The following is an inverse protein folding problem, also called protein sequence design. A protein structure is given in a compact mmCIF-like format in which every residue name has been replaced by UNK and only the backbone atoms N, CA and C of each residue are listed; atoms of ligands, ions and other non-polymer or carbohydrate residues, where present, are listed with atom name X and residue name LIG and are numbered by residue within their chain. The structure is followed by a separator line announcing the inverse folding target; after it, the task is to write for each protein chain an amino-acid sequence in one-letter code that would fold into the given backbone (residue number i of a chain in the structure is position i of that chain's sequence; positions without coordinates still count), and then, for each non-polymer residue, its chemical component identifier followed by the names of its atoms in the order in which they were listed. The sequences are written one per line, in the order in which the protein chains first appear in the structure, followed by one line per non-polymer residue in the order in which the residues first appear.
data_IF_312257407063
#
_entry.id   IF_312257407063
#
_cell.length_a   1.000
_cell.length_b   1.000
_cell.length_c   1.000
_cell.angle_alpha   90.00
_cell.angle_beta   90.00
_cell.angle_gamma   90.00
#
_symmetry.space_group_name_H-M   'P 1'
#
loop_
_entity.id
_entity.type
_entity.pdbx_description
1 polymer ?
#
# COMPACT_ATOMS: atom_id res chain seq x y z
N UNK A 1 8.35 -32.96 9.72
CA UNK A 1 7.64 -32.07 8.86
C UNK A 1 5.76 -32.12 8.79
N UNK A 2 4.94 -31.99 10.10
CA UNK A 2 3.78 -31.68 9.80
C UNK A 2 3.02 -30.72 10.86
N UNK A 3 3.75 -29.89 10.12
CA UNK A 3 3.71 -28.12 10.13
C UNK A 3 2.27 -27.77 9.48
N UNK A 4 1.81 -28.18 8.50
CA UNK A 4 0.48 -28.38 8.03
C UNK A 4 -0.48 -28.71 8.82
N UNK A 5 -0.62 -30.03 9.30
CA UNK A 5 -1.41 -30.59 10.19
C UNK A 5 -1.42 -29.61 11.38
N UNK A 6 -0.48 -29.23 11.93
CA UNK A 6 -0.72 -28.65 13.22
C UNK A 6 -1.01 -27.45 12.83
N UNK A 7 -0.61 -26.66 12.04
CA UNK A 7 -1.44 -25.63 11.66
C UNK A 7 -2.86 -25.22 11.87
N UNK A 8 -3.48 -26.47 10.78
CA UNK A 8 -5.20 -26.39 10.85
C UNK A 8 -5.80 -26.74 12.02
N UNK A 9 -4.92 -27.37 12.90
CA UNK A 9 -5.52 -28.08 14.15
C UNK A 9 -5.08 -27.40 15.34
N UNK A 10 -4.32 -26.68 15.35
CA UNK A 10 -3.63 -26.47 17.01
C UNK A 10 -3.50 -24.70 16.99
N UNK A 11 -3.40 -24.05 15.80
CA UNK A 11 -3.23 -22.84 15.45
C UNK A 11 -4.87 -21.99 15.09
N UNK A 12 -5.05 -21.01 15.48
CA UNK A 12 -6.38 -20.54 14.98
C UNK A 12 -6.17 -19.18 14.08
N UNK A 13 -5.00 -18.59 14.18
CA UNK A 13 -4.48 -17.16 13.19
C UNK A 13 -4.88 -17.46 12.23
N UNK A 14 -4.68 -18.46 11.01
CA UNK A 14 -4.87 -18.83 9.73
C UNK A 14 -6.14 -19.32 9.44
N UNK A 15 -7.44 -18.96 9.38
CA UNK A 15 -8.57 -19.65 9.16
C UNK A 15 -8.70 -20.78 7.46
N UNK A 16 -7.94 -20.34 6.95
CA UNK A 16 -7.82 -21.39 5.57
C UNK A 16 -6.27 -21.34 5.45
N UNK A 17 -5.56 -22.36 5.87
CA UNK A 17 -3.70 -22.10 5.01
C UNK A 17 -3.92 -22.68 3.73
N UNK A 18 -4.91 -23.76 2.99
CA UNK A 18 -4.77 -24.08 1.91
C UNK A 18 -5.12 -22.39 1.08
N UNK A 19 -6.07 -21.80 0.74
CA UNK A 19 -5.97 -20.92 -0.02
C UNK A 19 -5.00 -19.80 0.44
N UNK A 20 -4.57 -19.61 1.70
CA UNK A 20 -3.37 -18.52 1.67
C UNK A 20 -2.00 -19.52 0.87
N UNK A 21 -1.95 -20.62 0.86
CA UNK A 21 -0.52 -20.86 0.29
C UNK A 21 -0.90 -20.93 -1.48
N UNK A 22 -2.52 -21.29 -1.85
CA UNK A 22 -2.47 -21.11 -3.23
C UNK A 22 -2.76 -19.82 -3.85
N UNK A 23 -4.17 -19.29 -3.23
CA UNK A 23 -4.48 -17.89 -3.87
C UNK A 23 -3.53 -16.71 -3.53
N UNK A 24 -3.40 -16.81 -2.11
CA UNK A 24 -2.51 -15.63 -1.50
C UNK A 24 -1.04 -15.84 -2.27
N UNK A 25 -0.31 -16.53 -2.51
CA UNK A 25 0.97 -16.64 -3.44
C UNK A 25 0.52 -16.28 -4.60
N UNK A 26 -0.15 -16.67 -5.57
CA UNK A 26 -0.63 -16.66 -6.96
C UNK A 26 -0.67 -15.17 -7.20
N UNK A 27 -1.52 -14.26 -6.17
CA UNK A 27 -1.99 -12.96 -6.57
C UNK A 27 -1.15 -12.04 -6.23
N UNK A 28 -0.02 -13.00 -5.10
CA UNK A 28 1.42 -11.90 -4.87
C UNK A 28 2.71 -12.27 -5.83
N UNK A 29 2.85 -13.17 -6.50
CA UNK A 29 3.62 -13.65 -7.77
C UNK A 29 2.97 -13.05 -8.92
N UNK A 30 2.12 -13.16 -8.93
CA UNK A 30 0.99 -11.96 -10.41
C UNK A 30 1.49 -10.74 -10.06
N UNK A 31 0.80 -10.04 -9.19
CA UNK A 31 0.91 -8.77 -8.80
C UNK A 31 2.39 -8.28 -8.98
N UNK A 32 3.70 -9.05 -8.26
CA UNK A 32 4.87 -8.66 -8.11
C UNK A 32 5.50 -8.63 -9.92
N UNK A 33 5.06 -9.96 -10.27
CA UNK A 33 5.46 -9.64 -11.60
C UNK A 33 4.94 -8.59 -12.77
N UNK A 34 3.61 -8.01 -12.71
CA UNK A 34 2.82 -7.10 -13.11
C UNK A 34 3.69 -5.48 -12.59
N UNK A 35 3.51 -5.49 -11.82
CA UNK A 35 4.61 -4.33 -10.93
C UNK A 35 6.22 -4.33 -11.21
N UNK A 36 6.84 -5.14 -11.29
CA UNK A 36 7.90 -5.39 -12.54
C UNK A 36 8.04 -4.71 -13.55
N UNK A 37 7.53 -5.35 -14.12
CA UNK A 37 7.24 -5.29 -15.83
C UNK A 37 6.52 -3.62 -16.00
N UNK A 38 5.90 -2.98 -15.15
CA UNK A 38 5.77 -1.57 -15.39
C UNK A 38 6.62 -0.22 -14.83
N UNK A 39 7.83 -1.04 -13.60
CA UNK A 39 8.02 0.29 -12.84
C UNK A 39 9.31 0.13 -14.26
N UNK A 40 9.60 -1.09 -14.04
CA UNK A 40 11.70 -1.14 -15.20
C UNK A 40 11.58 -0.23 -15.94
N UNK A 41 10.50 -0.23 -16.73
CA UNK A 41 11.12 1.15 -18.23
C UNK A 41 11.01 2.55 -17.50
N UNK A 42 9.79 3.25 -16.75
CA UNK A 42 9.94 4.50 -16.26
C UNK A 42 11.01 4.45 -14.79
N UNK A 43 11.89 4.08 -14.06
CA UNK A 43 13.00 3.83 -13.56
C UNK A 43 14.04 4.26 -14.80
N UNK A 44 14.13 3.55 -15.43
CA UNK A 44 15.68 3.34 -16.40
C UNK A 44 15.34 4.71 -17.28
N UNK A 45 13.98 4.82 -17.64
CA UNK A 45 13.93 6.20 -18.38
C UNK A 45 14.00 7.47 -17.52
N UNK A 46 13.65 7.63 -16.04
CA UNK A 46 14.19 8.64 -15.49
C UNK A 46 15.45 8.78 -14.79
N UNK A 47 16.59 7.48 -15.20
CA UNK A 47 17.76 7.36 -15.21
C UNK A 47 18.80 8.07 -15.94
N UNK A 48 18.05 7.67 -17.22
CA UNK A 48 18.82 8.03 -18.53
C UNK A 48 18.66 9.60 -18.50
N UNK A 49 17.51 10.51 -18.00
CA UNK A 49 17.08 11.49 -18.58
C UNK A 49 17.82 12.10 -17.13
N UNK A 50 18.21 11.85 -15.88
CA UNK A 50 18.85 12.57 -14.67
C UNK A 50 20.36 12.62 -15.29
N UNK A 51 20.72 11.38 -15.85
CA UNK A 51 22.18 11.15 -16.50
C UNK A 51 22.25 12.31 -17.59
N UNK A 52 21.57 12.67 -18.31
CA UNK A 52 21.76 13.45 -19.66
C UNK A 52 21.28 14.88 -19.08
N UNK A 53 20.43 15.18 -18.41
CA UNK A 53 20.24 16.20 -17.43
C UNK A 53 22.06 17.30 -17.18
N UNK A 54 22.01 16.17 -16.39
CA UNK A 54 23.51 16.30 -15.63
C UNK A 54 25.29 16.42 -16.70
N UNK A 55 24.95 15.98 -17.70
CA UNK A 55 26.01 15.71 -18.51
C UNK A 55 25.77 17.22 -19.54
N UNK A 56 24.24 17.78 -19.68
CA UNK A 56 24.19 19.27 -20.25
C UNK A 56 24.55 20.42 -19.37
N UNK A 57 24.35 20.30 -18.18
CA UNK A 57 24.20 20.98 -17.44
C UNK A 57 26.44 21.01 -17.30
N UNK A 58 26.75 20.25 -16.75
CA UNK A 58 28.25 19.90 -17.30
C UNK A 58 29.24 20.98 -18.29
N UNK A 59 28.56 20.46 -19.67
CA UNK A 59 29.17 20.98 -21.07
C UNK A 59 29.00 22.50 -21.13
N UNK A 60 27.84 22.40 -20.57
CA UNK A 60 27.16 24.13 -21.19
C UNK A 60 27.93 25.50 -19.39
N UNK A 61 29.38 25.34 -19.57
CA UNK A 61 29.54 26.24 -18.33
C UNK A 61 28.94 27.77 -18.25
N UNK A 62 27.89 27.63 -18.46
CA UNK A 62 27.58 29.19 -18.62
C UNK A 62 27.16 29.21 -16.93
N UNK A 63 27.26 30.86 -16.43
CA UNK A 63 26.95 30.93 -14.84
C UNK A 63 25.77 31.27 -14.52
N UNK A 64 24.46 31.14 -15.17
CA UNK A 64 23.11 31.57 -15.23
C UNK A 64 22.66 30.00 -14.98
N UNK A 65 23.06 28.49 -15.62
CA UNK A 65 22.05 27.18 -14.77
C UNK A 65 22.31 26.64 -13.63
N UNK A 66 23.20 27.52 -12.61
CA UNK A 66 22.71 27.07 -11.16
C UNK A 66 21.62 28.09 -11.01
N UNK A 67 21.05 29.22 -11.58
CA UNK A 67 19.10 29.07 -11.22
C UNK A 67 18.19 28.63 -11.12
N UNK A 68 18.34 27.37 -12.49
CA UNK A 68 17.47 26.91 -12.75
C UNK A 68 16.90 25.49 -11.40
N UNK A 69 18.30 24.95 -11.10
CA UNK A 69 17.75 23.86 -10.21
C UNK A 69 16.89 24.46 -9.00
N UNK A 70 17.49 26.04 -8.81
CA UNK A 70 17.29 26.45 -7.61
C UNK A 70 15.96 26.91 -7.57
N UNK A 71 15.23 27.44 -8.52
CA UNK A 71 13.53 27.56 -9.40
C UNK A 71 12.64 26.33 -9.42
N UNK A 72 13.35 25.10 -9.88
CA UNK A 72 12.67 24.11 -9.84
C UNK A 72 12.92 23.27 -8.37
N UNK A 73 13.59 23.56 -7.33
CA UNK A 73 13.28 23.01 -6.38
C UNK A 73 12.17 23.78 -5.78
N UNK A 74 12.08 25.10 -5.57
CA UNK A 74 10.87 26.25 -5.33
C UNK A 74 9.61 25.68 -5.76
N UNK A 75 9.94 25.43 -7.07
CA UNK A 75 8.44 24.61 -7.78
C UNK A 75 7.66 23.54 -6.85
N UNK A 76 8.95 22.63 -6.89
CA UNK A 76 8.57 21.30 -5.77
C UNK A 76 8.54 21.58 -4.44
N UNK A 77 8.97 22.16 -3.51
CA UNK A 77 8.81 22.56 -2.49
C UNK A 77 6.88 23.40 -2.32
N UNK A 78 6.91 23.87 -3.49
CA UNK A 78 5.58 24.70 -3.13
C UNK A 78 4.73 23.71 -3.48
N UNK A 79 4.92 23.22 -4.72
CA UNK A 79 3.69 22.28 -4.86
C UNK A 79 3.34 20.93 -3.77
N UNK A 80 4.33 20.62 -3.47
CA UNK A 80 4.87 20.08 -1.89
C UNK A 80 3.59 20.09 -0.84
N UNK A 81 4.50 21.25 -0.52
CA UNK A 81 3.25 22.33 1.02
C UNK A 81 1.69 22.82 0.47
N UNK A 82 1.78 22.94 -0.73
CA UNK A 82 0.26 22.98 -1.20
C UNK A 82 -0.78 21.25 -1.36
N UNK A 83 -0.37 20.57 -1.81
CA UNK A 83 -0.71 19.45 -1.50
C UNK A 83 -0.64 18.88 -0.26
N UNK A 84 0.06 19.02 0.65
CA UNK A 84 0.12 19.04 2.06
C UNK A 84 -0.33 19.73 2.90
N UNK A 85 -0.57 20.38 2.34
CA UNK A 85 -1.91 21.72 2.81
C UNK A 85 -3.70 21.42 2.77
N UNK A 86 -3.44 20.82 1.50
CA UNK A 86 -4.85 20.72 1.13
C UNK A 86 -5.12 19.21 0.89
N UNK A 87 -4.19 18.26 1.74
CA UNK A 87 -4.47 16.78 1.95
C UNK A 87 -5.30 16.92 3.12
N UNK A 88 -6.30 16.17 3.05
CA UNK A 88 -7.28 15.72 4.37
C UNK A 88 -6.51 14.50 4.82
N UNK A 89 -6.63 14.57 6.57
CA UNK A 89 -6.56 13.45 7.10
C UNK A 89 -6.97 12.31 7.01
N UNK A 90 -7.14 11.41 5.92
CA UNK A 90 -7.87 10.13 5.26
C UNK A 90 -7.22 8.99 6.33
N UNK A 91 -6.45 9.10 7.00
CA UNK A 91 -6.04 8.27 7.74
C UNK A 91 -7.31 7.77 9.19
N UNK A 92 -7.72 9.10 9.44
CA UNK A 92 -8.58 9.45 10.85
C UNK A 92 -9.75 9.01 10.03
N UNK A 93 -10.82 9.62 8.63
CA UNK A 93 -11.62 9.34 7.97
C UNK A 93 -11.70 7.80 7.75
N UNK A 94 -10.95 7.33 7.57
CA UNK A 94 -10.95 5.70 7.61
C UNK A 94 -11.18 5.00 8.57
N UNK A 95 -10.37 5.20 9.84
CA UNK A 95 -10.39 4.60 10.87
C UNK A 95 -12.08 5.25 11.28
N UNK A 96 -12.84 5.83 10.93
CA UNK A 96 -13.78 6.27 11.79
C UNK A 96 -15.02 5.61 10.87
N UNK A 97 -14.73 5.64 9.76
CA UNK A 97 -15.88 4.93 8.75
C UNK A 97 -15.71 3.24 9.08
N UNK A 98 -14.05 2.74 9.44
CA UNK A 98 -13.94 1.22 10.08
C UNK A 98 -14.68 1.20 11.24
N UNK A 99 -14.53 2.29 11.89
CA UNK A 99 -15.89 2.20 13.25
C UNK A 99 -17.07 2.42 13.49
N UNK A 100 -17.47 2.83 12.44
CA UNK A 100 -19.13 3.22 12.06
C UNK A 100 -19.77 1.81 11.39
N UNK A 101 -18.88 1.05 10.70
CA UNK A 101 -18.99 -0.17 9.73
C UNK A 101 -18.71 -1.39 10.70
N UNK A 102 -18.04 -1.32 11.73
CA UNK A 102 -18.44 -2.36 12.96
C UNK A 102 -19.31 -2.24 13.26
N UNK A 103 -20.03 -0.76 14.02
CA UNK A 103 -21.06 -0.88 14.92
C UNK A 103 -22.33 -1.58 14.03
N UNK A 104 -22.33 -0.96 12.93
CA UNK A 104 -23.56 -1.28 12.01
C UNK A 104 -23.51 -2.99 11.54
N UNK A 105 -22.26 -3.79 11.99
CA UNK A 105 -22.29 -4.88 11.56
C UNK A 105 -22.58 -5.68 12.92
N UNK A 106 -22.32 -5.07 13.99
CA UNK A 106 -22.64 -5.82 15.03
C UNK A 106 -24.10 -5.50 15.66
N UNK A 107 -24.68 -4.72 15.59
CA UNK A 107 -25.77 -4.15 15.75
C UNK A 107 -26.63 -5.41 14.62
N UNK A 108 -26.14 -5.82 13.27
CA UNK A 108 -26.81 -6.86 12.68
C UNK A 108 -26.65 -7.95 13.16
N UNK A 109 -25.85 -8.61 14.22
CA UNK A 109 -25.24 -9.68 14.23
C UNK A 109 -26.02 -9.80 15.65
N UNK A 110 -26.23 -8.49 16.98
CA UNK A 110 -26.99 -8.81 17.97
C UNK A 110 -28.32 -9.00 17.48
N UNK A 111 -29.28 -8.54 16.29
CA UNK A 111 -30.78 -8.34 15.75
C UNK A 111 -30.87 -10.34 15.19
N UNK A 112 -29.62 -10.70 14.88
CA UNK A 112 -29.72 -12.16 14.38
C UNK A 112 -29.73 -13.22 15.50
N UNK A 113 -28.51 -12.83 16.70
CA UNK A 113 -28.69 -13.70 17.96
C UNK A 113 -29.74 -13.58 18.87
N UNK A 114 -30.50 -12.72 18.61
CA UNK A 114 -31.72 -12.04 19.81
C UNK A 114 -33.02 -12.48 19.04
N UNK A 115 -33.23 -13.10 17.83
CA UNK A 115 -34.53 -12.53 17.33
C UNK A 115 -35.14 -13.23 18.01
N UNK A 116 -35.41 -14.01 18.34
CA UNK A 116 -36.49 -14.54 19.11
C UNK A 116 -36.76 -13.60 20.56
N UNK A 117 -36.21 -13.35 21.16
CA UNK A 117 -36.84 -12.41 21.77
C UNK A 117 -36.96 -10.97 21.72
N UNK A 118 -36.36 -10.06 20.49
CA UNK A 118 -37.02 -8.96 19.86
C UNK A 118 -38.61 -9.46 19.59
N UNK A 119 -38.85 -11.09 18.27
CA UNK A 119 -39.96 -11.05 17.69
C UNK A 119 -41.33 -10.96 19.40
N UNK A 120 -40.44 -11.90 20.50
CA UNK A 120 -40.99 -12.04 21.86
C UNK A 120 -42.03 -11.10 22.55
N UNK A 121 -40.84 -9.71 22.13
CA UNK A 121 -41.45 -8.40 22.63
C UNK A 121 -42.01 -7.46 21.96
N UNK A 122 -42.03 -7.99 20.65
CA UNK A 122 -42.79 -7.20 19.18
C UNK A 122 -41.85 -6.27 19.18
N UNK A 123 -40.13 -6.14 19.64
CA UNK A 123 -39.67 -4.68 19.98
C UNK A 123 -38.81 -4.49 17.79
N UNK A 124 -39.50 -5.39 16.70
CA UNK A 124 -39.08 -5.17 15.47
C UNK A 124 -38.56 -3.41 15.14
N UNK A 125 -39.95 -2.77 15.35
CA UNK A 125 -39.68 -1.28 14.64
C UNK A 125 -38.69 -0.60 15.38
N UNK A 126 -38.32 -0.85 16.95
CA UNK A 126 -37.29 0.19 17.44
C UNK A 126 -36.24 -0.56 17.02
N UNK A 127 -35.51 -1.68 16.74
CA UNK A 127 -34.59 -2.04 16.42
C UNK A 127 -34.46 -1.99 15.07
N UNK A 128 -35.52 -2.00 14.57
CA UNK A 128 -35.23 -1.08 12.76
C UNK A 128 -34.68 -0.04 12.68
N UNK A 129 -35.29 0.80 13.36
CA UNK A 129 -34.99 2.34 13.38
C UNK A 129 -34.01 2.84 13.91
N UNK A 130 -33.48 1.74 15.17
CA UNK A 130 -31.71 1.51 15.61
C UNK A 130 -30.95 1.73 14.41
N UNK A 131 -30.92 0.41 13.46
CA UNK A 131 -30.04 -0.22 12.61
C UNK A 131 -30.04 0.90 11.26
N UNK A 132 -31.35 1.37 11.06
CA UNK A 132 -31.55 2.35 10.17
C UNK A 132 -30.45 3.82 10.12
N UNK A 133 -30.79 4.30 11.49
CA UNK A 133 -30.00 5.70 11.81
C UNK A 133 -28.38 5.10 11.90
N UNK A 134 -28.15 3.56 12.25
CA UNK A 134 -26.44 3.34 12.02
C UNK A 134 -26.28 3.59 10.74
N UNK A 135 -27.09 3.05 10.02
CA UNK A 135 -26.86 2.68 8.28
C UNK A 135 -26.87 4.38 7.60
N UNK A 136 -27.66 5.19 8.37
CA UNK A 136 -27.65 6.95 7.69
C UNK A 136 -26.42 7.45 8.11
N UNK A 137 -25.92 7.20 9.87
CA UNK A 137 -24.35 7.81 10.02
C UNK A 137 -23.29 7.40 9.04
N UNK A 138 -23.31 5.87 8.97
CA UNK A 138 -22.25 5.39 7.80
C UNK A 138 -21.91 5.80 6.94
N UNK A 139 -23.53 6.12 6.05
CA UNK A 139 -23.91 6.82 4.99
C UNK A 139 -23.41 7.82 4.85
N UNK A 140 -23.61 8.90 6.20
CA UNK A 140 -23.11 10.52 6.27
C UNK A 140 -21.64 10.28 6.04
N UNK A 141 -21.21 9.35 6.82
CA UNK A 141 -19.42 9.33 6.57
C UNK A 141 -19.05 9.38 5.46
N UNK A 142 -19.10 8.15 4.68
CA UNK A 142 -18.91 7.62 3.65
C UNK A 142 -19.21 8.76 2.29
N UNK A 143 -20.38 9.50 2.14
CA UNK A 143 -20.34 10.62 1.44
C UNK A 143 -19.18 11.78 1.72
N UNK A 144 -19.30 12.10 2.73
CA UNK A 144 -17.98 13.23 3.14
C UNK A 144 -16.58 12.38 3.50
N UNK A 145 -16.23 11.42 2.85
CA UNK A 145 -14.97 11.14 2.46
C UNK A 145 -14.60 11.02 0.82
N UNK A 146 -16.20 9.93 0.48
CA UNK A 146 -15.71 10.26 -1.48
C UNK A 146 -15.94 12.21 -1.63
N UNK A 147 -16.66 12.82 -0.65
CA UNK A 147 -16.74 14.42 -1.74
C UNK A 147 -15.11 14.90 -1.25
N UNK A 148 -14.72 14.95 -0.31
CA UNK A 148 -13.22 15.21 0.22
C UNK A 148 -11.89 14.58 -0.89
N UNK A 149 -12.08 13.45 -0.67
CA UNK A 149 -11.09 12.34 -1.22
C UNK A 149 -11.69 12.93 -3.06
N UNK A 150 -12.93 12.95 -3.74
CA UNK A 150 -12.93 13.40 -4.82
C UNK A 150 -11.85 14.93 -5.45
N UNK A 151 -12.59 16.17 -4.27
CA UNK A 151 -12.11 17.35 -4.40
C UNK A 151 -10.05 17.29 -4.55
N UNK A 152 -9.59 16.16 -3.80
CA UNK A 152 -7.96 15.99 -3.38
C UNK A 152 -7.95 15.31 -4.61
N UNK A 153 -8.19 14.94 -4.93
CA UNK A 153 -7.84 13.67 -6.03
C UNK A 153 -7.58 14.06 -7.59
N UNK A 154 -9.08 15.23 -8.00
CA UNK A 154 -8.82 16.21 -8.82
C UNK A 154 -7.51 17.27 -8.89
N UNK A 155 -7.66 17.70 -7.73
CA UNK A 155 -6.49 18.39 -7.25
C UNK A 155 -5.30 18.30 -7.64
N UNK A 156 -4.64 17.07 -6.85
CA UNK A 156 -3.51 16.08 -7.26
C UNK A 156 -3.56 15.77 -8.91
N UNK A 157 -4.55 15.60 -9.65
CA UNK A 157 -3.90 15.12 -10.82
C UNK A 157 -3.89 16.11 -11.73
N UNK A 158 -4.35 17.52 -11.58
CA UNK A 158 -4.66 18.30 -12.32
C UNK A 158 -2.93 18.93 -12.26
N UNK A 159 -2.55 19.29 -10.64
CA UNK A 159 -0.89 19.92 -10.64
C UNK A 159 -0.01 18.56 -11.49
N UNK A 160 -0.38 17.41 -11.43
CA UNK A 160 0.37 16.83 -11.97
C UNK A 160 0.33 16.65 -13.56
N UNK A 161 -0.95 16.70 -13.75
CA UNK A 161 -0.93 16.65 -15.84
C UNK A 161 -0.86 18.04 -15.86
N UNK A 162 -0.69 18.88 -15.78
CA UNK A 162 -1.19 20.10 -16.28
C UNK A 162 0.17 21.38 -15.35
N UNK A 163 0.25 21.42 -14.51
CA UNK A 163 0.80 22.57 -13.40
C UNK A 163 3.16 22.04 -13.86
N UNK A 164 2.71 20.82 -13.40
CA UNK A 164 4.26 20.29 -13.84
C UNK A 164 4.29 20.51 -14.80
N UNK A 165 3.71 19.97 -15.97
CA UNK A 165 3.72 19.58 -17.54
C UNK A 165 4.10 21.41 -17.94
N UNK A 166 3.51 22.28 -17.89
CA UNK A 166 3.27 24.14 -18.21
C UNK A 166 4.39 24.22 -17.32
N UNK A 167 4.80 23.95 -16.09
CA UNK A 167 6.14 24.83 -15.24
C UNK A 167 7.32 24.10 -16.09
N UNK A 168 7.43 22.77 -16.40
CA UNK A 168 8.69 22.21 -17.40
C UNK A 168 8.72 22.57 -18.42
N UNK A 169 7.59 23.24 -19.64
CA UNK A 169 8.17 23.86 -20.57
C UNK A 169 8.48 25.45 -20.59
N UNK A 170 8.16 25.78 -19.50
CA UNK A 170 8.90 27.24 -19.23
C UNK A 170 10.21 27.45 -18.28
N UNK A 171 10.60 26.27 -17.76
CA UNK A 171 12.29 26.20 -17.63
C UNK A 171 13.08 25.49 -18.88
N UNK A 172 12.28 25.25 -19.88
CA UNK A 172 13.20 25.27 -21.38
C UNK A 172 13.23 26.50 -21.92
N UNK A 173 12.13 27.61 -22.05
CA UNK A 173 11.96 28.60 -22.75
C UNK A 173 12.98 29.49 -21.98
N UNK A 174 13.07 29.81 -20.52
CA UNK A 174 13.69 30.64 -19.94
C UNK A 174 15.76 30.59 -20.49
N UNK A 175 16.30 29.46 -20.38
CA UNK A 175 17.42 29.28 -21.26
C UNK A 175 17.52 30.03 -22.54
N UNK A 176 16.67 29.54 -23.37
CA UNK A 176 16.36 30.06 -24.53
C UNK A 176 16.38 31.64 -24.92
N UNK A 177 15.59 32.39 -23.63
CA UNK A 177 15.19 33.47 -24.05
C UNK A 177 16.28 34.46 -23.32
N UNK A 178 16.67 33.78 -22.09
CA UNK A 178 18.04 34.53 -21.59
C UNK A 178 18.93 34.85 -22.35
N UNK A 179 19.34 33.83 -23.56
CA UNK A 179 20.41 33.58 -24.09
C UNK A 179 20.74 34.66 -25.43
N UNK A 180 21.37 36.34 -24.98
CA UNK A 180 22.09 37.57 -25.56
C UNK A 180 23.26 37.12 -25.37
N UNK A 181 23.75 36.33 -26.70
CA UNK A 181 25.37 36.64 -26.89
C UNK A 181 26.09 35.61 -27.37
N UNK A 182 26.35 35.48 -28.79
CA UNK A 182 27.81 34.88 -28.94
C UNK A 182 28.02 33.14 -29.39
N UNK A 183 27.68 32.39 -30.30
CA UNK A 183 28.06 31.28 -29.62
C UNK A 183 28.90 31.22 -30.24
N UNK A 184 30.05 31.16 -30.35
CA UNK A 184 31.34 30.25 -30.62
C UNK A 184 31.54 29.19 -31.31
N UNK A 185 31.34 29.63 -32.74
CA UNK A 185 31.13 27.89 -33.70
C UNK A 185 32.33 28.26 -33.93
N UNK A 186 33.11 27.24 -34.45
CA UNK A 186 34.14 26.32 -34.94
C UNK A 186 34.52 26.73 -36.35
N UNK A 187 33.59 26.82 -36.80
CA UNK A 187 33.01 27.08 -38.52
C UNK A 187 32.14 27.98 -38.85
N UNK A 188 32.74 29.23 -39.11
CA UNK A 188 31.53 30.59 -39.32
C UNK A 188 30.72 30.57 -40.56
N UNK A 189 30.79 29.58 -41.27
CA UNK A 189 30.29 29.15 -42.79
C UNK A 189 29.24 28.57 -42.41
N UNK A 190 28.63 27.49 -41.56
CA UNK A 190 27.73 26.62 -41.79
C UNK A 190 26.57 26.95 -40.32
N UNK A 191 26.68 28.14 -39.90
CA UNK A 191 25.43 28.61 -39.22
C UNK A 191 25.34 29.56 -38.48
N UNK A 192 25.43 31.31 -39.31
CA UNK A 192 25.39 32.26 -39.21
C UNK A 192 24.96 32.99 -38.17
N UNK A 193 23.75 32.32 -37.87
CA UNK A 193 22.78 32.54 -36.16
C UNK A 193 23.02 31.74 -35.19
N UNK A 194 23.75 30.28 -35.58
CA UNK A 194 23.21 29.72 -34.53
C UNK A 194 22.32 29.34 -34.24
N UNK A 195 21.12 29.62 -35.02
CA UNK A 195 19.81 29.12 -34.70
C UNK A 195 19.36 27.32 -34.88
N UNK A 196 20.40 26.72 -35.42
CA UNK A 196 20.12 25.24 -35.68
C UNK A 196 20.68 24.62 -34.29
N UNK A 197 21.33 25.05 -34.09
CA UNK A 197 21.99 24.21 -32.54
C UNK A 197 20.95 24.80 -31.36
N UNK A 198 20.49 26.24 -31.23
CA UNK A 198 19.85 26.48 -30.35
C UNK A 198 18.38 25.68 -30.50
N UNK A 199 18.06 25.33 -31.83
CA UNK A 199 16.60 24.23 -31.84
C UNK A 199 16.91 22.98 -31.57
N UNK A 200 17.89 22.82 -32.04
CA UNK A 200 18.38 21.09 -31.30
C UNK A 200 18.51 21.00 -30.55
N UNK A 201 18.88 22.00 -29.21
CA UNK A 201 18.96 21.73 -28.14
C UNK A 201 18.13 21.91 -26.94
N UNK A 202 16.61 22.76 -28.00
CA UNK A 202 15.11 22.91 -27.38
C UNK A 202 14.57 21.82 -27.65
N UNK A 203 14.51 21.36 -29.17
CA UNK A 203 13.88 19.77 -29.32
C UNK A 203 14.32 18.57 -28.16
N UNK A 204 15.55 18.52 -28.12
CA UNK A 204 16.05 17.30 -27.64
C UNK A 204 15.67 17.80 -25.93
N UNK A 205 15.87 18.80 -25.17
CA UNK A 205 15.20 19.28 -24.28
C UNK A 205 14.09 19.01 -23.70
N UNK A 206 13.19 19.59 -24.91
CA UNK A 206 11.51 19.22 -24.82
C UNK A 206 11.15 17.71 -24.51
N UNK A 207 11.45 17.00 -25.54
CA UNK A 207 11.52 15.42 -25.48
C UNK A 207 12.33 14.58 -24.78
N UNK A 208 12.60 15.13 -23.93
CA UNK A 208 13.65 14.71 -22.61
C UNK A 208 12.80 14.88 -21.03
N UNK A 209 11.88 16.41 -21.43
CA UNK A 209 11.14 16.63 -20.80
C UNK A 209 9.76 15.87 -20.11
N UNK A 210 9.25 16.09 -21.73
CA UNK A 210 8.04 14.81 -21.94
C UNK A 210 8.04 13.31 -21.61
N UNK A 211 9.14 12.73 -22.06
CA UNK A 211 9.35 11.66 -21.45
C UNK A 211 9.62 11.38 -20.31
N UNK A 212 10.32 12.53 -19.70
CA UNK A 212 10.46 12.25 -17.95
C UNK A 212 9.06 12.91 -17.39
N UNK A 213 8.08 13.21 -18.12
CA UNK A 213 6.74 13.30 -17.07
C UNK A 213 6.38 12.44 -17.53
N UNK A 214 6.33 11.55 -18.51
CA UNK A 214 5.59 10.32 -18.75
C UNK A 214 5.55 9.40 -17.62
N UNK A 215 7.49 9.14 -17.66
CA UNK A 215 7.69 8.19 -17.01
C UNK A 215 7.46 8.56 -15.28
N UNK A 216 7.29 9.55 -14.83
CA UNK A 216 6.81 9.99 -13.66
C UNK A 216 5.17 9.72 -13.30
N UNK A 217 4.59 10.31 -14.43
CA UNK A 217 3.11 9.87 -13.97
C UNK A 217 3.25 8.20 -13.86
N UNK A 218 3.38 7.18 -14.69
CA UNK A 218 4.04 6.06 -14.58
C UNK A 218 4.39 5.36 -13.14
N UNK A 219 5.20 5.98 -12.75
CA UNK A 219 5.50 5.49 -11.41
C UNK A 219 4.53 6.35 -10.33
N UNK A 220 3.82 7.02 -10.44
CA UNK A 220 3.01 7.87 -9.17
C UNK A 220 1.66 6.92 -9.49
N UNK A 221 1.23 6.40 -11.12
CA UNK A 221 -0.20 5.54 -10.94
C UNK A 221 0.56 4.14 -10.19
N UNK A 222 1.73 3.70 -10.43
CA UNK A 222 2.42 2.75 -10.07
C UNK A 222 2.56 2.37 -8.10
N UNK A 223 2.17 3.41 -7.56
CA UNK A 223 1.90 3.62 -5.98
C UNK A 223 0.85 2.72 -5.84
N UNK A 224 0.06 2.99 -6.16
CA UNK A 224 -1.14 2.25 -5.72
C UNK A 224 -1.42 0.60 -6.11
N UNK A 225 -0.28 0.25 -7.13
CA UNK A 225 0.05 -1.24 -7.65
C UNK A 225 1.03 -1.52 -6.40
N UNK A 226 1.88 -1.16 -5.94
CA UNK A 226 2.61 -1.55 -4.84
C UNK A 226 1.70 -1.60 -3.31
N UNK A 227 0.91 0.05 -2.87
CA UNK A 227 0.27 -0.29 -1.78
C UNK A 227 -0.59 -1.62 -1.91
N UNK A 228 -1.35 -2.39 -2.80
CA UNK A 228 -1.78 -3.33 -2.84
C UNK A 228 -0.77 -4.41 -3.03
N UNK A 229 0.46 -4.82 -3.41
CA UNK A 229 1.38 -5.91 -3.14
C UNK A 229 2.00 -5.91 -1.79
N UNK A 230 2.02 -4.74 -1.40
CA UNK A 230 2.25 -4.59 -0.01
C UNK A 230 0.89 -5.64 1.19
N UNK A 231 -0.13 -5.49 0.67
CA UNK A 231 -1.41 -5.82 1.47
C UNK A 231 -0.88 -7.53 1.16
N UNK A 232 -0.65 -7.89 -0.19
CA UNK A 232 -0.58 -9.52 -0.43
C UNK A 232 0.94 -9.61 0.37
N UNK A 233 1.77 -9.11 0.51
CA UNK A 233 3.34 -9.25 1.13
C UNK A 233 2.59 -9.27 2.44
N UNK A 234 2.14 -8.50 3.33
CA UNK A 234 1.63 -9.04 4.70
C UNK A 234 0.58 -10.18 4.80
N UNK A 235 0.22 -11.20 3.70
CA UNK A 235 -0.91 -11.86 3.77
C UNK A 235 0.56 -13.03 3.87
N UNK A 236 0.92 -13.15 3.06
CA UNK A 236 2.01 -14.00 2.77
C UNK A 236 2.90 -14.06 3.88
N UNK A 237 3.32 -12.77 4.56
CA UNK A 237 4.47 -12.72 5.63
C UNK A 237 3.83 -13.43 6.82
N UNK A 238 2.49 -13.00 7.20
CA UNK A 238 2.10 -13.39 8.40
C UNK A 238 1.31 -15.39 8.10
N UNK A 239 1.60 -15.56 6.98
CA UNK A 239 1.52 -17.10 6.64
C UNK A 239 2.74 -17.63 7.06
N UNK A 240 3.38 -17.72 6.79
CA UNK A 240 5.17 -17.78 6.68
C UNK A 240 5.65 -17.66 8.02
N UNK A 241 5.01 -16.47 9.26
CA UNK A 241 5.33 -16.01 10.13
C UNK A 241 4.60 -17.30 11.09
N UNK A 242 2.87 -17.56 11.12
CA UNK A 242 2.39 -19.04 11.64
C UNK A 242 3.15 -20.42 11.56
N UNK A 243 3.50 -20.56 10.46
CA UNK A 243 4.32 -21.67 9.80
C UNK A 243 5.75 -21.98 10.72
N UNK A 244 6.64 -20.62 10.59
CA UNK A 244 7.55 -20.42 11.72
C UNK A 244 7.06 -21.21 12.73
N UNK A 245 6.33 -20.08 13.32
CA UNK A 245 6.07 -20.46 14.82
C UNK A 245 4.88 -21.44 15.02
N UNK A 246 4.70 -22.34 14.37
CA UNK A 246 4.25 -23.67 14.48
C UNK A 246 5.62 -24.97 14.62
N UNK A 247 6.55 -24.46 13.60
CA UNK A 247 7.32 -25.03 13.83
C UNK A 247 8.44 -25.23 15.24
N UNK A 248 8.40 -23.70 15.27
CA UNK A 248 9.11 -23.99 17.04
C UNK A 248 7.85 -24.12 17.86
N UNK A 249 6.81 -24.74 17.68
CA UNK A 249 5.85 -25.19 19.01
C UNK A 249 5.21 -24.27 19.26
N UNK A 250 5.14 -22.81 19.26
CA UNK A 250 4.73 -21.90 19.52
C UNK A 250 3.21 -21.84 18.99
N UNK A 251 1.63 -22.47 19.90
CA UNK A 251 0.80 -21.90 18.96
C UNK A 251 0.06 -21.03 19.88
N UNK A 252 -0.94 -20.38 18.86
CA UNK A 252 -2.11 -19.22 19.72
C UNK A 252 -3.33 -19.56 18.81
N UNK A 253 -4.12 -19.84 19.79
CA UNK A 253 -5.58 -20.31 19.46
C UNK A 253 -6.04 -18.80 19.95
N UNK A 254 -6.75 -18.15 19.09
CA UNK A 254 -7.76 -16.69 19.16
C UNK A 254 -8.97 -17.34 20.73
N UNK A 255 -8.58 -17.11 21.54
CA UNK A 255 -10.00 -17.68 22.99
C UNK A 255 -11.06 -17.18 22.31
N UNK A 256 -11.94 -17.27 22.18
CA UNK A 256 -13.38 -17.22 22.55
C UNK A 256 -13.32 -16.22 23.89
N UNK A 257 -13.15 -14.51 23.78
CA UNK A 257 -12.83 -13.98 25.09
C UNK A 257 -14.30 -14.39 25.86
N UNK A 258 -14.71 -14.78 26.60
CA UNK A 258 -16.12 -15.20 28.00
C UNK A 258 -16.31 -13.80 28.09
N UNK A 259 -17.14 -13.03 28.21
CA UNK A 259 -17.38 -11.82 29.12
C UNK A 259 -17.64 -12.03 30.15
N UNK A 260 -15.77 -11.50 30.74
CA UNK A 260 -15.82 -11.14 31.75
C UNK A 260 -14.62 -9.62 32.07
N UNK A 261 -15.58 -8.93 32.29
CA UNK A 261 -15.21 -7.57 32.84
C UNK A 261 -13.69 -7.67 33.89
N UNK A 262 -12.70 -7.13 33.30
CA UNK A 262 -11.70 -7.11 34.13
C UNK A 262 -10.28 -6.52 33.36
N UNK A 263 -10.44 -4.74 33.82
CA UNK A 263 -9.47 -4.17 33.19
C UNK A 263 -7.95 -4.43 33.62
N UNK A 264 -6.81 -5.47 33.19
CA UNK A 264 -5.75 -5.09 33.53
C UNK A 264 -4.62 -6.01 32.13
N UNK A 265 -3.83 -5.74 31.53
CA UNK A 265 -2.67 -5.80 30.66
C UNK A 265 -3.22 -7.49 30.55
N UNK A 266 -2.98 -7.01 29.00
CA UNK A 266 -3.07 -8.58 27.67
C UNK A 266 -1.81 -9.57 27.98
N UNK A 267 -1.69 -10.37 29.00
CA UNK A 267 -1.01 -11.71 28.70
C UNK A 267 -1.70 -12.53 27.89
N UNK A 268 -0.82 -12.06 26.49
CA UNK A 268 -0.26 -13.11 25.29
C UNK A 268 -0.57 -14.40 26.36
N UNK A 269 -0.97 -15.68 26.35
CA UNK A 269 -0.62 -16.95 27.07
C UNK A 269 0.06 -17.40 25.98
N UNK A 270 1.36 -17.86 25.93
CA UNK A 270 2.04 -18.29 24.86
C UNK A 270 2.03 -19.85 25.70
N UNK A 271 1.23 -20.12 24.90
CA UNK A 271 1.31 -21.75 25.52
C UNK A 271 2.33 -22.79 24.81
N UNK A 272 3.44 -22.75 25.50
CA UNK A 272 4.56 -23.87 25.61
C UNK A 272 4.10 -24.88 25.59
N UNK A 273 4.08 -25.86 25.08
CA UNK A 273 3.38 -27.21 25.10
C UNK A 273 4.60 -28.14 25.70
N UNK A 274 5.55 -27.27 26.43
CA UNK A 274 6.59 -27.81 27.00
C UNK A 274 6.88 -29.12 27.97
N UNK A 275 6.90 -29.97 27.59
CA UNK A 275 6.98 -30.97 28.98
C UNK A 275 5.73 -32.09 29.13
N UNK A 276 5.40 -32.98 28.59
CA UNK A 276 5.35 -34.77 29.46
C UNK A 276 4.41 -34.97 27.95
N UNK A 277 4.82 -35.94 27.38
CA UNK A 277 4.80 -36.96 26.29
C UNK A 277 5.76 -37.87 26.33
N UNK A 278 5.99 -38.25 27.65
CA UNK A 278 7.04 -39.22 27.93
C UNK A 278 6.45 -40.88 27.81
N UNK A 279 5.97 -40.97 26.43
CA UNK A 279 6.00 -42.15 25.87
C UNK A 279 6.76 -43.20 24.68
N UNK A 280 7.15 -44.25 24.97
CA UNK A 280 7.99 -45.00 24.09
C UNK A 280 7.21 -45.44 23.02
N UNK A 281 7.68 -45.65 22.16
CA UNK A 281 6.76 -45.60 20.69
C UNK A 281 7.85 -46.90 20.28
N UNK A 282 6.94 -48.10 19.65
CA UNK A 282 7.26 -49.07 18.99
C UNK A 282 6.84 -49.17 17.70
N UNK A 283 7.95 -49.04 16.66
CA UNK A 283 7.00 -49.55 15.27
C UNK A 283 6.58 -51.26 14.87
N UNK A 284 5.35 -51.01 14.69
CA UNK A 284 5.11 -52.64 14.09
C UNK A 284 4.54 -52.75 12.71
N UNK A 285 4.59 -53.69 12.07
CA UNK A 285 4.73 -52.65 10.31
C UNK A 285 3.32 -53.03 10.03
N UNK A 286 1.83 -53.45 11.01
CA UNK A 286 0.70 -53.62 10.61
C UNK A 286 -0.28 -53.53 11.18
N UNK A 287 0.15 -52.66 12.51
CA UNK A 287 -1.01 -52.63 13.77
C UNK A 287 -0.61 -51.19 14.29
N UNK A 288 -1.43 -50.37 14.64
CA UNK A 288 -1.39 -48.67 15.53
C UNK A 288 -2.11 -49.16 16.73
N UNK A 289 -1.43 -49.58 18.37
CA UNK A 289 -2.02 -50.06 19.17
C UNK A 289 -1.35 -48.62 20.05
N UNK A 290 -2.76 -48.15 20.65
CA UNK A 290 -2.32 -46.36 21.75
C UNK A 290 -2.77 -47.35 22.96
N UNK A 291 -2.33 -47.26 23.65
CA UNK A 291 -2.30 -47.51 25.40
C UNK A 291 -1.27 -46.85 26.50
N UNK A 292 -2.21 -46.14 27.11
CA UNK A 292 -1.75 -45.07 28.28
C UNK A 292 -1.86 -43.68 27.38
N UNK A 293 -1.81 -43.49 26.66
CA UNK A 293 -1.13 -41.81 26.14
C UNK A 293 -2.04 -41.07 26.78
N UNK A 294 -2.00 -39.74 27.84
CA UNK A 294 -2.63 -39.06 28.30
C UNK A 294 -3.26 -37.85 26.76
N UNK A 295 -4.27 -37.78 27.14
CA UNK A 295 -5.43 -36.88 25.96
C UNK A 295 -5.16 -35.73 26.34
N UNK A 296 -4.21 -35.08 25.82
CA UNK A 296 -4.09 -33.34 26.43
C UNK A 296 -4.78 -32.62 25.19
N UNK A 297 -5.84 -32.05 25.28
CA UNK A 297 -6.30 -30.67 24.65
C UNK A 297 -5.09 -30.12 24.15
N UNK A 298 -5.15 -29.28 22.99
CA UNK A 298 -4.94 -28.26 22.61
C UNK A 298 -4.30 -27.19 23.54
N UNK A 299 -5.28 -27.15 24.32
CA UNK A 299 -5.68 -25.88 25.42
C UNK A 299 -4.68 -26.07 27.18
N UNK A 300 -4.00 -27.57 26.95
CA UNK A 300 -3.29 -27.77 28.35
C UNK A 300 -4.51 -28.57 29.10
N UNK A 301 -5.69 -29.28 28.93
CA UNK A 301 -5.71 -29.66 29.72
C UNK A 301 -6.51 -31.07 29.07
#
# INVERSE_FOLDING_TARGET
NQTYYRVTNLDSRLQNPDQNLTDDIETFTSSLTHLYSHLTKPFFDIALISYTLVKMVQKRKTARWKEVPILLNFVIVITFYLLKKMSPKFGKLVSEESKRKGQLRFAHTRVIANAEEIAFFEGQEVEKHWIIHLYNQLRQQTNLIISKKLWFIMLEQFLMKYFWHTCGMIFIAIPFLSYNGEIETDDPTRDPDGISTRTEAFTVSKNLLTSGADALERIITSYKEIAELAGHTNRVHSMFHVFNDCENESYQRATISDNSNDSTIKHKRKIELSNKADGQIFDTNDDIIVQDVPIITPNGD
#
